data_IF_525120653248
#
_entry.id   IF_525120653248
#
_cell.length_a   1.000
_cell.length_b   1.000
_cell.length_c   1.000
_cell.angle_alpha   90.00
_cell.angle_beta   90.00
_cell.angle_gamma   90.00
#
_symmetry.space_group_name_H-M   'P 1'
#
loop_
_entity.id
_entity.type
_entity.pdbx_description
1 polymer ?
#
# COMPACT_ATOMS: atom_id res chain seq x y z
N UNK A 1 -11.00 -3.89 36.25
CA UNK A 1 -10.52 -4.40 36.30
C UNK A 1 -9.59 -4.41 35.64
N UNK A 2 -8.92 -4.93 35.30
CA UNK A 2 -7.91 -4.89 34.51
C UNK A 2 -7.50 -4.83 33.41
N UNK A 3 -8.51 -4.47 32.44
CA UNK A 3 -8.48 -5.09 31.14
C UNK A 3 -8.18 -3.69 30.76
N UNK A 4 -8.13 -2.26 30.86
CA UNK A 4 -8.10 -1.44 30.78
C UNK A 4 -5.87 -1.28 30.66
N UNK A 5 -5.27 -2.36 31.23
CA UNK A 5 -3.90 -2.32 30.72
C UNK A 5 -4.05 -2.78 29.38
N UNK A 6 -5.34 -4.04 28.69
CA UNK A 6 -4.63 -4.69 27.80
C UNK A 6 -4.67 -3.49 27.02
N UNK A 7 -6.01 -2.70 26.99
CA UNK A 7 -6.06 -1.73 26.13
C UNK A 7 -4.69 -0.36 26.04
N UNK A 8 -4.37 0.05 27.07
CA UNK A 8 -3.03 0.38 26.60
C UNK A 8 -1.96 -0.13 26.09
N UNK A 9 -2.01 -1.46 26.16
CA UNK A 9 -0.65 -1.87 25.05
C UNK A 9 -1.73 -2.29 23.68
N UNK A 10 -2.81 -1.84 23.40
CA UNK A 10 -2.96 -2.16 22.07
C UNK A 10 -2.87 -0.50 21.55
N UNK A 11 -2.87 0.06 22.25
CA UNK A 11 -2.49 1.86 21.92
C UNK A 11 -1.01 2.13 21.35
N UNK A 12 -0.36 1.03 21.85
CA UNK A 12 1.36 1.35 20.90
C UNK A 12 1.18 0.69 20.25
N UNK A 13 0.01 0.19 19.09
CA UNK A 13 0.44 -0.99 17.95
C UNK A 13 -0.51 -0.04 17.52
N UNK A 14 0.27 1.07 16.20
CA UNK A 14 -0.44 1.71 15.64
C UNK A 14 -1.15 0.98 14.57
N UNK A 15 -2.54 1.31 14.16
CA UNK A 15 -2.59 0.31 12.50
C UNK A 15 -2.48 1.29 11.71
N UNK A 16 -2.14 0.34 10.68
CA UNK A 16 -1.53 1.25 9.57
C UNK A 16 -2.44 0.85 8.63
N UNK A 17 -2.99 1.96 7.41
CA UNK A 17 -3.59 1.84 6.28
C UNK A 17 -2.48 1.68 5.01
N UNK A 18 -2.48 0.80 4.22
CA UNK A 18 -1.99 0.76 2.89
C UNK A 18 -2.88 1.24 1.76
N UNK A 19 -2.25 2.53 1.35
CA UNK A 19 -3.58 2.72 -0.18
C UNK A 19 -2.58 3.13 -1.06
N UNK A 20 -2.97 2.49 -2.27
CA UNK A 20 -2.17 2.30 -3.30
C UNK A 20 -2.57 3.29 -4.32
N UNK A 21 -1.72 3.99 -5.05
CA UNK A 21 -3.00 4.52 -6.50
C UNK A 21 -2.02 4.21 -7.65
N UNK A 22 -3.30 3.83 -7.80
CA UNK A 22 -3.35 3.74 -10.04
C UNK A 22 -4.32 4.78 -10.69
N UNK A 23 -3.78 4.61 -11.39
CA UNK A 23 -4.55 5.70 -12.67
C UNK A 23 -4.80 4.49 -13.60
N UNK A 24 -6.30 3.97 -13.51
CA UNK A 24 -6.75 3.31 -14.75
C UNK A 24 -8.24 3.66 -15.28
N UNK A 25 -8.19 2.98 -16.62
CA UNK A 25 -9.15 3.25 -17.48
C UNK A 25 -9.17 5.00 -17.33
N UNK A 26 -8.54 6.24 -17.36
CA UNK A 26 -8.62 6.98 -17.28
C UNK A 26 -9.06 8.09 -16.12
N UNK A 27 -8.92 6.70 -15.13
CA UNK A 27 -9.23 7.58 -13.39
C UNK A 27 -8.56 7.21 -12.32
N UNK A 28 -8.16 8.37 -11.14
CA UNK A 28 -7.70 7.39 -10.23
C UNK A 28 -8.14 6.90 -9.14
N UNK A 29 -7.50 6.00 -8.98
CA UNK A 29 -8.32 4.72 -8.32
C UNK A 29 -7.57 5.10 -6.33
N UNK A 30 -8.05 4.51 -5.89
CA UNK A 30 -6.79 5.11 -4.20
C UNK A 30 -7.49 3.24 -3.55
N UNK A 31 -7.56 2.18 -3.30
CA UNK A 31 -7.51 1.36 -2.81
C UNK A 31 -7.21 1.06 -1.87
N UNK A 32 -7.41 0.91 -0.74
CA UNK A 32 -6.67 0.67 0.42
C UNK A 32 -7.02 -0.10 1.77
N UNK A 33 -6.32 -0.68 2.06
CA UNK A 33 -5.89 -1.94 2.92
C UNK A 33 -5.54 -1.72 4.29
N UNK A 34 -5.87 -2.36 5.34
CA UNK A 34 -5.52 -2.57 6.56
C UNK A 34 -4.36 -3.42 6.47
N UNK A 35 -3.19 -2.83 7.38
CA UNK A 35 -2.14 -3.91 7.28
C UNK A 35 -1.49 -3.87 8.68
N UNK A 36 -0.83 -4.84 8.78
CA UNK A 36 -0.46 -5.09 10.25
C UNK A 36 1.20 -5.08 10.15
N UNK A 37 1.50 -4.63 10.86
CA UNK A 37 3.23 -4.48 11.02
C UNK A 37 3.29 -3.18 11.11
N UNK A 38 5.25 -3.15 10.89
CA UNK A 38 5.49 -1.89 10.74
C UNK A 38 5.28 -0.67 10.22
N UNK A 39 5.61 0.37 10.10
CA UNK A 39 5.95 1.12 8.47
C UNK A 39 6.78 0.92 7.64
N UNK A 40 7.73 0.32 8.06
CA UNK A 40 9.01 -0.22 7.39
C UNK A 40 8.89 -1.52 6.86
N UNK A 41 7.64 -2.46 7.36
CA UNK A 41 7.60 -3.48 6.29
C UNK A 41 6.15 -3.11 5.55
N UNK A 42 5.33 -2.08 5.84
CA UNK A 42 4.13 -1.89 4.95
C UNK A 42 4.95 -1.11 3.74
N UNK A 43 5.86 -0.42 3.96
CA UNK A 43 6.53 -0.01 3.04
C UNK A 43 7.49 -1.22 2.14
N UNK A 44 7.86 -1.91 2.66
CA UNK A 44 8.25 -3.17 1.57
C UNK A 44 7.46 -4.37 1.27
N UNK A 45 6.48 -4.22 1.86
CA UNK A 45 4.79 -5.02 1.25
C UNK A 45 4.52 -4.24 0.08
N UNK A 46 4.60 -2.95 0.00
CA UNK A 46 4.03 -2.23 -0.87
C UNK A 46 5.20 -2.22 -2.17
N UNK A 47 6.06 -2.18 -2.08
CA UNK A 47 7.46 -2.42 -3.42
C UNK A 47 7.11 -3.69 -3.85
N UNK A 48 6.97 -4.55 -3.10
CA UNK A 48 6.74 -6.17 -3.32
C UNK A 48 5.09 -6.01 -4.50
N UNK A 49 4.39 -5.71 -3.99
CA UNK A 49 2.92 -5.56 -4.62
C UNK A 49 3.01 -4.81 -6.13
N UNK A 50 4.44 -3.95 -6.05
CA UNK A 50 4.20 -3.01 -7.27
C UNK A 50 5.33 -4.20 -7.96
N UNK A 51 5.67 -4.91 -7.87
CA UNK A 51 6.57 -6.12 -8.83
C UNK A 51 5.68 -6.64 -8.80
N UNK A 52 4.86 -7.51 -8.48
CA UNK A 52 4.12 -8.29 -9.23
C UNK A 52 3.27 -7.87 -10.04
N UNK A 53 2.48 -6.64 -9.36
CA UNK A 53 1.60 -6.25 -10.27
C UNK A 53 1.54 -5.07 -11.60
N UNK A 54 3.16 -4.76 -11.46
CA UNK A 54 3.37 -4.15 -12.75
C UNK A 54 4.31 -4.34 -13.18
N UNK A 55 4.85 -4.08 -14.10
CA UNK A 55 6.17 -4.04 -14.98
C UNK A 55 6.70 -2.36 -15.25
N UNK A 56 8.08 -1.87 -15.15
CA UNK A 56 8.48 -1.31 -14.91
C UNK A 56 8.68 -0.51 -16.78
N UNK A 57 8.77 0.46 -17.24
CA UNK A 57 8.55 0.74 -18.62
C UNK A 57 10.08 1.82 -18.71
N UNK A 58 11.19 1.32 -18.74
CA UNK A 58 12.27 2.47 -18.87
C UNK A 58 12.74 3.80 -19.93
N UNK A 59 11.68 3.44 -20.76
CA UNK A 59 11.59 4.15 -21.93
C UNK A 59 10.80 5.53 -21.49
N UNK A 60 9.38 5.20 -21.10
CA UNK A 60 8.63 6.07 -20.24
C UNK A 60 8.75 6.10 -19.41
N UNK A 61 9.38 5.57 -18.36
CA UNK A 61 9.86 5.60 -16.88
C UNK A 61 8.32 5.90 -15.97
N UNK A 62 7.54 4.42 -16.32
CA UNK A 62 6.13 4.37 -15.78
C UNK A 62 6.21 2.69 -15.42
N UNK A 63 5.62 2.47 -14.38
CA UNK A 63 5.24 1.46 -14.06
C UNK A 63 3.78 0.95 -14.35
N UNK A 64 3.72 -0.19 -15.85
CA UNK A 64 2.50 -0.38 -16.27
C UNK A 64 1.58 -1.55 -15.52
N UNK A 65 0.53 -1.64 -15.35
CA UNK A 65 -0.27 -2.67 -14.42
C UNK A 65 -0.39 -4.03 -15.68
N UNK A 66 0.12 -5.20 -14.95
CA UNK A 66 0.38 -6.18 -15.96
C UNK A 66 -1.25 -6.37 -16.51
N UNK A 67 -2.42 -6.09 -16.16
CA UNK A 67 -3.52 -6.62 -16.71
C UNK A 67 -3.89 -5.66 -17.71
N UNK A 68 -2.90 -4.62 -17.88
CA UNK A 68 -3.24 -3.81 -19.04
C UNK A 68 -4.27 -2.87 -18.66
N UNK A 69 -4.59 -2.20 -17.17
CA UNK A 69 -6.30 -1.64 -17.10
C UNK A 69 -5.31 0.16 -16.71
N UNK A 70 -3.61 0.44 -16.82
CA UNK A 70 -3.09 1.41 -16.79
C UNK A 70 -1.77 1.53 -16.07
N UNK A 71 -1.94 2.28 -14.75
CA UNK A 71 -0.32 2.33 -14.57
C UNK A 71 -0.39 2.46 -12.94
N UNK A 72 0.88 2.09 -12.22
CA UNK A 72 0.94 2.90 -10.80
C UNK A 72 1.55 3.22 -10.78
N UNK A 73 0.94 4.42 -9.63
CA UNK A 73 1.00 5.81 -9.60
C UNK A 73 1.98 5.94 -7.78
N UNK A 74 1.98 5.18 -6.99
CA UNK A 74 2.63 4.72 -5.98
C UNK A 74 2.16 4.38 -4.65
N UNK A 75 2.41 4.20 -3.53
CA UNK A 75 1.65 3.74 -2.52
C UNK A 75 2.40 4.29 -1.42
N UNK A 76 1.44 4.83 -0.03
CA UNK A 76 1.18 5.60 0.85
C UNK A 76 0.86 4.53 1.90
N UNK A 77 1.69 4.64 3.10
CA UNK A 77 1.61 3.91 4.34
C UNK A 77 1.18 5.02 5.43
N UNK A 78 0.05 4.86 6.02
CA UNK A 78 -0.16 6.07 7.03
C UNK A 78 -1.28 5.39 7.69
#
# INVERSE_FOLDING_TARGET
>A
MGHQKIRCKRLMVKEIVLIILLFSYGELSLPSFPFEGTVHECFEYGDKLREELATYNEKQNVWYLNDGSGTWQGFICE
#
